data_IF_534248909730
#
_entry.id   IF_534248909730
#
_cell.length_a   1.000
_cell.length_b   1.000
_cell.length_c   1.000
_cell.angle_alpha   90.00
_cell.angle_beta   90.00
_cell.angle_gamma   90.00
#
_symmetry.space_group_name_H-M   'P 1'
#
loop_
_entity.id
_entity.type
_entity.pdbx_description
1 polymer ?
#
# COMPACT_ATOMS: atom_id res chain seq x y z
N UNK A 1 6.31 -8.84 -15.18
CA UNK A 1 6.15 -7.89 -14.14
C UNK A 1 5.38 -8.44 -12.80
N UNK A 2 6.44 -9.62 -12.52
CA UNK A 2 6.28 -10.00 -11.01
C UNK A 2 6.84 -9.09 -9.90
N UNK A 3 7.94 -8.55 -10.25
CA UNK A 3 8.37 -7.54 -9.26
C UNK A 3 8.03 -6.59 -8.32
N UNK A 4 7.14 -5.93 -9.34
CA UNK A 4 6.20 -4.79 -8.92
C UNK A 4 5.27 -5.02 -7.65
N UNK A 5 4.57 -6.37 -7.45
CA UNK A 5 3.79 -7.13 -6.54
C UNK A 5 4.28 -6.89 -5.47
N UNK A 6 5.41 -7.67 -5.57
CA UNK A 6 6.29 -7.82 -3.62
C UNK A 6 7.09 -6.70 -3.46
N UNK A 7 7.19 -5.96 -4.34
CA UNK A 7 7.32 -4.38 -3.59
C UNK A 7 6.79 -3.64 -3.19
N UNK A 8 4.97 -3.70 -4.03
CA UNK A 8 3.73 -2.76 -3.41
C UNK A 8 3.92 -3.68 -2.21
N UNK A 9 3.60 -4.58 -1.84
CA UNK A 9 3.14 -5.36 -0.83
C UNK A 9 4.66 -5.45 0.50
N UNK A 10 5.46 -5.00 0.18
CA UNK A 10 6.61 -4.49 1.14
C UNK A 10 6.64 -2.79 1.83
N UNK A 11 5.96 -2.63 0.65
CA UNK A 11 5.66 -1.11 0.82
C UNK A 11 4.42 -0.78 1.58
N UNK A 12 3.81 -1.45 1.58
CA UNK A 12 2.20 -1.57 2.42
C UNK A 12 2.76 -1.50 4.11
N UNK A 13 3.48 -2.75 4.18
CA UNK A 13 3.67 -3.31 5.10
C UNK A 13 4.55 -2.31 5.95
N UNK A 14 5.46 -2.14 5.88
CA UNK A 14 6.61 -0.51 6.07
C UNK A 14 6.06 0.50 6.56
N UNK A 15 5.26 1.02 5.33
CA UNK A 15 4.08 2.04 5.82
C UNK A 15 2.98 1.94 7.25
N UNK A 16 2.68 0.94 6.90
CA UNK A 16 1.93 0.18 8.33
C UNK A 16 2.16 0.24 9.80
N UNK A 17 3.50 -0.29 9.78
CA UNK A 17 4.39 -0.55 10.81
C UNK A 17 5.15 1.10 11.30
N UNK A 18 5.40 2.01 10.33
CA UNK A 18 5.70 3.48 10.21
C UNK A 18 4.47 4.41 10.97
N UNK A 19 3.71 4.04 10.38
CA UNK A 19 1.99 4.63 10.97
C UNK A 19 2.31 4.43 12.72
N UNK A 20 2.13 3.20 12.76
CA UNK A 20 1.38 2.52 13.99
C UNK A 20 2.77 3.19 15.02
N UNK A 21 4.03 3.31 14.79
CA UNK A 21 5.26 3.53 15.38
C UNK A 21 5.13 5.45 15.91
N UNK A 22 4.58 6.09 14.50
CA UNK A 22 3.92 7.40 14.68
C UNK A 22 3.24 7.61 15.36
N UNK A 23 2.22 6.89 15.63
CA UNK A 23 1.03 7.24 16.44
C UNK A 23 1.64 6.64 17.89
N UNK A 24 2.51 5.97 17.89
CA UNK A 24 2.70 4.76 19.63
C UNK A 24 3.76 6.14 19.83
N UNK A 25 4.54 7.06 19.05
CA UNK A 25 5.38 8.47 19.39
C UNK A 25 4.62 9.65 19.67
N UNK A 26 3.34 9.36 19.59
CA UNK A 26 2.42 11.13 20.16
C UNK A 26 2.28 12.02 18.72
N UNK A 27 3.24 11.29 17.96
CA UNK A 27 3.22 12.32 16.65
C UNK A 27 1.63 11.83 15.43
N UNK A 28 0.63 12.27 16.36
CA UNK A 28 -0.71 11.84 15.88
C UNK A 28 -0.85 12.20 14.34
N UNK A 29 -0.61 13.70 14.05
CA UNK A 29 -0.46 14.33 12.67
C UNK A 29 0.50 13.83 11.98
N UNK A 30 1.55 13.30 11.59
CA UNK A 30 2.75 12.30 11.07
C UNK A 30 1.63 10.69 10.89
N UNK A 31 1.35 10.32 11.74
CA UNK A 31 0.47 8.84 11.94
C UNK A 31 -0.53 8.73 10.74
N UNK A 32 -1.44 10.30 11.23
CA UNK A 32 -2.54 9.80 10.21
C UNK A 32 -1.80 10.10 8.84
N UNK A 33 -0.98 10.85 8.26
CA UNK A 33 -0.37 11.28 7.28
C UNK A 33 -0.06 9.61 6.64
N UNK A 34 0.55 9.42 7.22
CA UNK A 34 1.04 7.83 6.57
C UNK A 34 0.19 6.89 6.78
N UNK A 35 -0.63 6.97 7.70
CA UNK A 35 -2.40 5.82 7.36
C UNK A 35 -2.50 5.75 5.83
N UNK A 36 -2.94 7.14 5.86
CA UNK A 36 -3.56 7.92 4.22
C UNK A 36 -2.93 7.08 3.11
N UNK A 37 -1.21 7.51 3.34
CA UNK A 37 -0.31 7.10 2.32
C UNK A 37 -0.37 5.22 2.18
N UNK A 38 -0.67 5.00 3.35
CA UNK A 38 -0.75 2.98 2.70
C UNK A 38 -2.07 2.98 2.85
N UNK A 39 -3.09 3.48 2.91
CA UNK A 39 -4.23 3.76 2.26
C UNK A 39 -4.24 3.78 0.72
N UNK A 40 -3.95 4.17 0.06
CA UNK A 40 -3.53 4.77 -1.43
C UNK A 40 -2.73 3.71 -2.06
N UNK A 41 -1.68 3.33 -1.34
CA UNK A 41 -0.68 2.40 -1.77
C UNK A 41 -1.33 0.54 -1.76
N UNK A 42 -2.43 0.55 -0.90
CA UNK A 42 -3.51 -0.68 -0.99
C UNK A 42 -4.63 -0.06 -1.75
N UNK A 43 -4.78 0.72 -2.23
CA UNK A 43 -6.05 1.11 -3.13
C UNK A 43 -5.18 0.92 -4.82
N UNK A 44 -4.11 1.30 -5.18
CA UNK A 44 -3.34 1.29 -6.15
C UNK A 44 -2.80 -0.12 -6.28
N UNK A 45 -2.38 -0.88 -5.32
CA UNK A 45 -2.04 -2.36 -5.58
C UNK A 45 -3.60 -3.15 -5.70
N UNK A 46 -4.68 -3.01 -5.32
CA UNK A 46 -5.89 -3.64 -5.37
C UNK A 46 -6.42 -3.05 -7.21
N UNK A 47 -6.33 -2.00 -7.58
CA UNK A 47 -6.69 -1.34 -8.49
C UNK A 47 -5.82 -1.92 -9.71
N UNK A 48 -4.68 -2.16 -9.36
CA UNK A 48 -3.37 -2.58 -10.75
C UNK A 48 -3.89 -4.32 -10.76
N UNK A 49 -3.98 -5.16 -9.75
CA UNK A 49 -4.23 -6.50 -9.40
C UNK A 49 -5.87 -7.16 -10.24
N UNK A 50 -6.46 -6.37 -10.17
CA UNK A 50 -7.84 -5.98 -11.10
C UNK A 50 -7.54 -6.09 -12.50
N UNK A 51 -7.01 -4.42 -12.86
CA UNK A 51 -6.22 -4.70 -13.79
C UNK A 51 -5.65 -5.66 -15.00
N UNK A 52 -4.67 -6.29 -14.29
CA UNK A 52 -3.93 -7.73 -14.65
C UNK A 52 -4.60 -8.62 -14.51
N UNK A 53 -6.31 -8.66 -14.18
CA UNK A 53 -7.40 -9.82 -14.20
C UNK A 53 -8.03 -9.95 -15.80
N UNK A 54 -8.40 -8.77 -16.05
CA UNK A 54 -9.22 -8.39 -17.11
C UNK A 54 -8.14 -8.20 -18.40
N UNK A 55 -6.68 -7.97 -18.19
CA UNK A 55 -5.98 -8.25 -19.57
C UNK A 55 -5.79 -9.77 -19.93
N UNK A 56 -6.29 -10.82 -18.86
CA UNK A 56 -5.85 -12.48 -18.92
C UNK A 56 -6.98 -13.22 -19.53
N UNK A 57 -8.42 -12.20 -19.76
CA UNK A 57 -9.60 -12.87 -19.73
C UNK A 57 -10.25 -12.50 -21.45
N UNK A 58 -9.54 -11.41 -22.01
CA UNK A 58 -9.62 -11.09 -23.34
C UNK A 58 -8.14 -11.42 -24.49
N UNK A 59 -7.72 -13.24 -23.96
CA UNK A 59 -6.87 -13.43 -24.92
C UNK A 59 -7.46 -15.24 -25.15
#
# INVERSE_FOLDING_TARGET
MRGSKYIDLGLIIFMSYFAFTRFSNGQNGLGIMFTVLALMNVLTFVMKSKQGKEQTETK
#
